data_IF_840862731523
#
_entry.id   IF_840862731523
#
_cell.length_a   1.000
_cell.length_b   1.000
_cell.length_c   1.000
_cell.angle_alpha   90.00
_cell.angle_beta   90.00
_cell.angle_gamma   90.00
#
_symmetry.space_group_name_H-M   'P 1'
#
loop_
_entity.id
_entity.type
_entity.pdbx_description
1 polymer ?
#
# COMPACT_ATOMS: atom_id res chain seq x y z
N UNK A 1 4.21 26.63 13.17
CA UNK A 1 3.08 25.70 12.94
C UNK A 1 4.02 24.82 11.77
N UNK A 2 4.01 23.70 11.54
CA UNK A 2 4.90 23.18 10.13
C UNK A 2 4.02 23.38 8.56
N UNK A 3 4.78 23.70 7.69
CA UNK A 3 4.05 24.21 6.51
C UNK A 3 3.30 22.68 6.13
N UNK A 4 1.82 22.56 5.64
CA UNK A 4 1.65 21.59 4.79
C UNK A 4 2.52 21.22 3.89
N UNK A 5 2.31 19.89 4.25
CA UNK A 5 3.42 18.97 3.41
C UNK A 5 2.68 18.57 1.78
N UNK A 6 3.11 18.66 0.40
CA UNK A 6 2.85 18.52 -0.85
C UNK A 6 1.75 18.01 -0.70
N UNK A 7 1.50 16.68 -0.62
CA UNK A 7 0.38 15.65 -0.86
C UNK A 7 -0.38 15.85 0.42
N UNK A 8 -0.66 16.75 1.32
CA UNK A 8 -1.73 16.67 2.46
C UNK A 8 -2.84 16.64 1.75
N UNK A 9 -3.65 15.94 2.31
CA UNK A 9 -5.18 15.38 1.86
C UNK A 9 -5.50 14.05 0.39
N UNK A 10 -4.11 13.85 -0.24
CA UNK A 10 -4.44 12.90 -0.95
C UNK A 10 -4.32 11.72 -0.75
N UNK A 11 -5.00 10.78 -0.87
CA UNK A 11 -5.95 9.29 -0.32
C UNK A 11 -4.91 8.63 -1.64
N UNK A 12 -4.39 7.37 -1.24
CA UNK A 12 -3.42 6.53 -1.89
C UNK A 12 -4.55 4.54 -1.46
N UNK A 13 -4.37 4.37 -2.53
CA UNK A 13 -4.60 3.04 -2.25
C UNK A 13 -3.66 1.90 -2.93
N UNK A 14 -2.91 1.01 -2.55
CA UNK A 14 -2.02 0.50 -3.00
C UNK A 14 -2.07 -1.31 -2.94
N UNK A 15 -2.35 -1.46 -4.40
CA UNK A 15 -2.01 -3.13 -4.61
C UNK A 15 -0.69 -3.27 -5.04
N UNK A 16 0.37 -3.58 -3.83
CA UNK A 16 1.73 -3.82 -4.32
C UNK A 16 2.52 -4.72 -3.70
N UNK A 17 3.63 -5.50 -4.28
CA UNK A 17 4.26 -6.67 -3.41
C UNK A 17 5.90 -6.19 -3.78
N UNK A 18 6.75 -7.01 -3.01
CA UNK A 18 7.87 -6.96 -3.23
C UNK A 18 8.63 -5.28 -2.66
N UNK A 19 9.18 -4.66 -3.59
CA UNK A 19 10.04 -3.30 -3.53
C UNK A 19 9.50 -2.15 -4.41
N UNK A 20 9.53 -2.49 -5.75
CA UNK A 20 9.35 -1.47 -6.57
C UNK A 20 8.36 -0.75 -6.35
N UNK A 21 7.21 -1.59 -6.22
CA UNK A 21 5.68 -0.92 -6.01
C UNK A 21 5.33 -0.01 -4.48
N UNK A 22 5.93 -0.42 -3.87
CA UNK A 22 5.77 -0.11 -1.89
C UNK A 22 6.88 1.32 -2.11
N UNK A 23 7.57 1.08 -3.31
CA UNK A 23 8.65 2.50 -2.87
C UNK A 23 8.02 3.92 -3.29
N UNK A 24 7.16 3.34 -4.25
CA UNK A 24 5.89 4.48 -4.76
C UNK A 24 5.21 4.96 -3.51
N UNK A 25 4.66 4.24 -2.44
CA UNK A 25 3.92 4.28 -1.48
C UNK A 25 4.95 5.19 -0.49
N UNK A 26 5.89 4.82 -0.21
CA UNK A 26 6.75 4.96 0.82
C UNK A 26 7.19 6.59 0.37
N UNK A 27 7.38 7.11 -1.09
CA UNK A 27 7.77 8.54 -1.47
C UNK A 27 6.58 9.07 -1.13
N UNK A 28 5.48 8.27 -1.52
CA UNK A 28 3.72 9.71 -1.17
C UNK A 28 3.63 9.84 -0.10
N UNK A 29 4.08 8.10 0.98
CA UNK A 29 3.69 9.13 2.46
C UNK A 29 4.65 9.98 2.72
N UNK A 30 5.95 10.40 2.46
CA UNK A 30 7.29 10.98 2.77
C UNK A 30 6.73 12.27 2.55
N UNK A 31 6.08 12.65 1.32
CA UNK A 31 5.18 13.83 0.71
C UNK A 31 3.43 13.76 1.34
N UNK A 32 3.49 13.16 2.47
CA UNK A 32 2.50 13.78 3.38
C UNK A 32 1.00 12.82 2.72
N UNK A 33 0.75 12.10 1.80
CA UNK A 33 0.07 11.38 1.34
C UNK A 33 -0.79 10.77 2.34
N UNK A 34 -2.27 10.06 2.08
CA UNK A 34 -2.80 8.79 3.13
C UNK A 34 -2.27 7.69 2.47
N UNK A 35 -2.22 6.42 2.93
CA UNK A 35 -1.96 5.33 1.96
C UNK A 35 -2.50 4.10 2.82
N UNK A 36 -3.45 3.68 2.32
CA UNK A 36 -4.14 2.52 2.78
C UNK A 36 -3.48 1.35 1.75
N UNK A 37 -2.71 0.26 2.13
CA UNK A 37 -2.24 -0.78 1.61
C UNK A 37 -3.19 -1.79 1.27
N UNK A 38 -3.38 -2.55 0.32
CA UNK A 38 -4.12 -4.00 0.32
C UNK A 38 -3.03 -5.15 0.05
N UNK A 39 -3.46 -6.04 1.42
CA UNK A 39 -2.28 -7.08 1.40
C UNK A 39 -3.44 -8.51 1.40
N UNK A 40 -2.85 -9.63 0.97
CA UNK A 40 -3.64 -10.81 0.88
C UNK A 40 -3.81 -11.33 2.18
N UNK A 41 -4.56 -12.17 2.40
CA UNK A 41 -4.94 -13.13 3.47
C UNK A 41 -3.59 -13.47 4.15
N UNK A 42 -3.02 -12.86 5.52
CA UNK A 42 -1.98 -13.57 6.01
C UNK A 42 -0.29 -12.60 5.77
N UNK A 43 -0.86 -11.27 5.12
CA UNK A 43 -0.06 -10.15 5.02
C UNK A 43 1.17 -10.72 3.33
N UNK A 44 1.87 -9.46 3.36
CA UNK A 44 2.67 -9.43 2.44
C UNK A 44 4.14 -9.87 2.92
N UNK A 45 4.55 -11.59 2.04
CA UNK A 45 5.62 -11.94 2.42
C UNK A 45 6.92 -11.50 2.44
N UNK A 46 7.18 -10.25 2.26
CA UNK A 46 8.54 -9.18 2.84
C UNK A 46 8.57 -9.20 4.07
N UNK A 47 6.81 -9.66 4.52
CA UNK A 47 7.77 -9.34 6.79
C UNK A 47 8.01 -10.44 6.81
N UNK A 48 8.29 -11.53 6.23
CA UNK A 48 8.66 -12.64 6.78
C UNK A 48 10.25 -12.93 6.09
N UNK A 49 11.00 -12.45 5.33
CA UNK A 49 12.00 -12.61 4.78
C UNK A 49 13.07 -12.84 5.86
N UNK A 50 14.24 -12.96 5.41
CA UNK A 50 15.43 -13.44 5.94
C UNK A 50 16.77 -12.72 5.46
N UNK A 51 17.77 -12.95 6.40
CA UNK A 51 18.94 -12.34 5.71
C UNK A 51 19.03 -10.93 4.83
N UNK A 52 19.29 -11.10 3.51
CA UNK A 52 19.25 -9.53 2.87
C UNK A 52 17.72 -8.79 2.77
N UNK A 53 17.01 -9.48 3.01
CA UNK A 53 15.87 -9.68 2.71
C UNK A 53 14.44 -8.67 4.03
N UNK A 54 15.07 -9.45 5.40
CA UNK A 54 14.94 -9.11 6.80
C UNK A 54 14.34 -7.67 6.76
N UNK A 55 15.28 -6.15 6.26
CA UNK A 55 14.85 -5.20 6.19
C UNK A 55 13.51 -4.53 5.25
N UNK A 56 13.03 -5.26 3.99
CA UNK A 56 12.52 -4.95 2.65
C UNK A 56 10.92 -4.30 3.89
N UNK A 57 10.52 -5.28 4.21
CA UNK A 57 8.75 -4.78 4.73
C UNK A 57 8.88 -3.04 5.30
N UNK A 58 9.82 -2.97 7.09
CA UNK A 58 9.62 -1.73 7.67
C UNK A 58 10.65 -0.63 6.65
N UNK A 59 11.49 -0.88 5.33
CA UNK A 59 11.66 -0.26 5.12
C UNK A 59 11.05 0.65 4.26
N UNK A 60 10.14 -0.19 3.38
CA UNK A 60 9.37 0.17 2.08
C UNK A 60 7.54 0.65 2.61
N UNK A 61 7.27 0.15 3.95
CA UNK A 61 5.09 0.47 4.51
C UNK A 61 5.58 1.03 5.82
N UNK A 62 6.89 2.00 6.12
CA UNK A 62 6.76 2.48 6.86
C UNK A 62 5.50 3.98 6.76
N UNK A 63 4.68 4.04 7.79
CA UNK A 63 3.54 5.23 7.75
C UNK A 63 2.57 5.24 6.66
N UNK A 64 2.41 3.53 6.56
CA UNK A 64 0.95 3.14 5.74
C UNK A 64 0.18 2.43 6.56
N UNK A 65 -0.86 3.13 6.45
CA UNK A 65 -1.85 1.48 7.02
C UNK A 65 -2.19 0.39 6.12
N UNK A 66 -2.47 -0.76 6.36
CA UNK A 66 -2.69 -1.34 5.93
C UNK A 66 -4.23 -2.26 6.50
N UNK A 67 -4.68 -2.91 5.19
CA UNK A 67 -6.07 -4.30 5.32
C UNK A 67 -5.56 -5.43 4.60
N UNK A 68 -5.62 -7.03 5.11
CA UNK A 68 -5.69 -7.70 4.94
C UNK A 68 -7.25 -8.50 4.13
N UNK A 69 -7.16 -8.77 2.71
CA UNK A 69 -8.40 -8.50 1.41
C UNK A 69 -8.24 -9.74 1.23
N UNK A 70 -9.31 -10.86 0.68
CA UNK A 70 -9.50 -11.70 -0.18
C UNK A 70 -10.23 -11.70 -1.31
N UNK A 71 -9.54 -11.20 -2.14
CA UNK A 71 -9.57 -10.11 -3.63
C UNK A 71 -10.55 -11.19 -4.20
N UNK A 72 -10.68 -12.60 -4.04
CA UNK A 72 -11.93 -13.43 -4.85
C UNK A 72 -12.79 -13.97 -4.22
N UNK A 73 -13.10 -13.39 -2.85
CA UNK A 73 -14.56 -13.29 -1.86
C UNK A 73 -15.33 -12.10 -2.92
N UNK A 74 -16.42 -12.19 -2.99
CA UNK A 74 -17.56 -10.79 -3.06
C UNK A 74 -17.24 -9.73 -2.41
N UNK A 75 -16.91 -10.00 -1.14
CA UNK A 75 -17.03 -9.08 0.30
C UNK A 75 -15.67 -8.57 -0.06
N UNK A 76 -14.50 -9.21 -0.25
CA UNK A 76 -13.18 -8.41 -0.10
C UNK A 76 -13.16 -7.89 -1.56
N UNK A 77 -13.69 -7.93 -2.52
CA UNK A 77 -13.96 -7.13 -3.95
C UNK A 77 -14.69 -6.08 -3.58
N UNK A 78 -16.07 -5.66 -2.82
CA UNK A 78 -16.85 -5.28 -2.63
C UNK A 78 -16.10 -4.27 -1.61
N UNK A 79 -15.18 -4.32 -0.81
CA UNK A 79 -14.15 -3.27 0.04
C UNK A 79 -13.21 -3.12 -0.64
N UNK A 80 -12.46 -3.59 -1.97
CA UNK A 80 -11.28 -3.72 -2.48
C UNK A 80 -11.87 -2.16 -3.36
N UNK A 81 -13.01 -2.23 -4.03
CA UNK A 81 -13.49 -1.47 -4.70
C UNK A 81 -13.92 -0.04 -4.12
N UNK A 82 -14.87 -0.04 -2.60
CA UNK A 82 -14.96 1.03 -2.34
C UNK A 82 -13.99 2.13 -1.76
N UNK A 83 -13.03 1.61 -1.36
CA UNK A 83 -11.41 2.12 -1.22
C UNK A 83 -11.16 2.59 -2.07
N UNK A 84 -11.01 1.92 -3.41
CA UNK A 84 -10.76 2.44 -4.29
C UNK A 84 -11.21 3.58 -5.52
N UNK A 85 -12.88 3.66 -4.73
CA UNK A 85 -13.54 4.93 -5.38
C UNK A 85 -13.42 5.99 -4.28
N UNK A 86 -12.78 5.46 -3.43
CA UNK A 86 -12.50 7.15 -2.54
C UNK A 86 -10.78 7.28 -2.44
N UNK A 87 -10.34 6.85 -3.80
CA UNK A 87 -8.88 7.31 -3.67
C UNK A 87 -8.52 8.29 -4.81
N UNK A 88 -7.55 9.04 -4.88
CA UNK A 88 -7.25 9.74 -5.73
C UNK A 88 -6.39 8.97 -6.42
N UNK A 89 -5.69 8.39 -5.86
CA UNK A 89 -4.50 7.48 -7.07
C UNK A 89 -4.56 6.03 -6.64
N UNK A 90 -4.14 5.13 -7.53
CA UNK A 90 -4.03 3.55 -7.63
C UNK A 90 -2.73 3.24 -7.66
N UNK A 91 -1.85 2.79 -6.85
CA UNK A 91 -1.09 1.75 -7.32
C UNK A 91 -0.91 0.77 -7.62
N UNK A 92 -0.15 -0.20 -8.65
CA UNK A 92 -0.13 -1.96 -8.63
C UNK A 92 0.96 -2.16 -9.29
N UNK A 93 1.32 -3.15 -9.05
CA UNK A 93 2.73 -3.69 -9.60
C UNK A 93 2.47 -5.37 -9.81
N UNK A 94 1.22 -5.86 -10.49
CA UNK A 94 1.23 -7.23 -10.69
C UNK A 94 1.62 -7.18 -12.33
N UNK A 95 1.49 -8.86 -12.39
CA UNK A 95 1.29 -9.24 -13.82
C UNK A 95 0.35 -8.60 -14.64
N UNK A 96 0.80 -8.51 -16.10
CA UNK A 96 -0.73 -8.21 -16.68
C UNK A 96 -1.93 -9.07 -16.36
N UNK A 97 -2.87 -8.53 -16.46
CA UNK A 97 -4.48 -9.31 -16.48
C UNK A 97 -4.89 -10.05 -15.11
#
# INVERSE_FOLDING_TARGET
MSAPTPLAGIKVVEFTHMVMGPTVGHILAGLGAQIVRIEPIGGDRTRRLKGSGAGYFPMYNRGKASICLDLKSKEGLAIARDLVADADVLVENFRPG
#
